data_IF_295036611767
#
_entry.id   IF_295036611767
#
_cell.length_a   1.000
_cell.length_b   1.000
_cell.length_c   1.000
_cell.angle_alpha   90.00
_cell.angle_beta   90.00
_cell.angle_gamma   90.00
#
_symmetry.space_group_name_H-M   'P 1'
#
loop_
_entity.id
_entity.type
_entity.pdbx_description
1 polymer ?
#
# COMPACT_ATOMS: atom_id res chain seq x y z
N UNK A 1 -14.13 14.33 -16.47
CA UNK A 1 -12.62 14.28 -16.21
C UNK A 1 -12.30 15.17 -15.19
N UNK A 2 -11.97 14.29 -14.29
CA UNK A 2 -11.44 14.39 -12.96
C UNK A 2 -11.50 13.75 -12.00
N UNK A 3 -10.30 12.08 -13.00
CA UNK A 3 -9.73 11.43 -11.60
C UNK A 3 -9.06 11.80 -10.29
N UNK A 4 -9.28 11.02 -9.13
CA UNK A 4 -8.82 11.69 -8.07
C UNK A 4 -7.14 11.58 -8.10
N UNK A 5 -6.71 10.89 -8.95
CA UNK A 5 -5.17 10.63 -9.20
C UNK A 5 -4.81 11.75 -10.65
N UNK A 6 -5.48 12.22 -11.33
CA UNK A 6 -5.05 13.26 -12.34
C UNK A 6 -5.60 14.62 -11.81
N UNK A 7 -4.77 14.99 -10.91
CA UNK A 7 -4.97 16.76 -10.42
C UNK A 7 -3.23 17.56 -10.74
N UNK A 8 -3.73 18.56 -11.24
CA UNK A 8 -2.86 19.90 -11.20
C UNK A 8 -2.01 19.81 -9.30
N UNK A 9 -0.51 19.60 -9.47
CA UNK A 9 -0.46 19.78 -8.08
C UNK A 9 -1.04 20.61 -6.97
N UNK A 10 -1.28 21.73 -7.23
CA UNK A 10 -1.90 22.02 -5.98
C UNK A 10 -3.08 21.47 -5.51
N UNK A 11 -4.23 20.67 -6.39
CA UNK A 11 -5.25 20.05 -6.11
C UNK A 11 -5.17 18.84 -5.32
N UNK A 12 -3.99 18.10 -5.80
CA UNK A 12 -3.48 16.78 -5.52
C UNK A 12 -3.59 17.50 -3.81
N UNK A 13 -2.97 18.09 -3.35
CA UNK A 13 -2.95 18.10 -2.00
C UNK A 13 -4.10 18.85 -1.07
N UNK A 14 -4.73 19.32 -1.80
CA UNK A 14 -5.90 19.22 -0.72
C UNK A 14 -7.08 17.98 -0.81
N UNK A 15 -7.03 16.97 -1.84
CA UNK A 15 -7.83 15.99 -1.67
C UNK A 15 -6.76 14.39 -1.29
N UNK A 16 -5.42 14.94 -0.92
CA UNK A 16 -4.44 14.04 -0.28
C UNK A 16 -5.14 13.52 1.21
N UNK A 17 -5.34 15.05 1.31
CA UNK A 17 -5.89 15.45 3.08
C UNK A 17 -7.22 14.57 3.09
N UNK A 18 -8.34 14.35 2.61
CA UNK A 18 -9.57 13.95 2.49
C UNK A 18 -9.67 12.53 2.32
N UNK A 19 -8.70 11.81 1.67
CA UNK A 19 -8.59 10.76 1.17
C UNK A 19 -7.54 9.20 1.72
N UNK A 20 -6.33 9.65 1.93
CA UNK A 20 -5.65 8.66 2.07
C UNK A 20 -5.52 8.96 3.67
N UNK A 21 -5.08 9.84 4.48
CA UNK A 21 -5.46 10.34 5.51
C UNK A 21 -6.46 10.20 6.40
N UNK A 22 -7.81 10.83 6.10
CA UNK A 22 -8.87 10.03 6.65
C UNK A 22 -9.13 8.29 6.70
N UNK A 23 -9.13 7.78 5.35
CA UNK A 23 -9.17 6.57 5.22
C UNK A 23 -8.68 5.64 6.15
N UNK A 24 -7.20 6.32 6.60
CA UNK A 24 -6.69 5.29 7.66
C UNK A 24 -6.37 5.60 8.81
N UNK A 25 -6.90 6.78 9.14
CA UNK A 25 -7.33 7.99 10.61
C UNK A 25 -8.47 7.23 10.92
N UNK A 26 -9.61 7.05 10.64
CA UNK A 26 -10.86 6.59 10.76
C UNK A 26 -11.04 5.27 10.86
N UNK A 27 -9.75 4.33 10.49
CA UNK A 27 -9.58 2.94 10.98
C UNK A 27 -9.49 2.72 12.71
N UNK A 28 -8.24 3.64 12.63
CA UNK A 28 -7.26 4.31 13.99
C UNK A 28 -7.93 5.05 15.25
N UNK A 29 -8.79 5.28 14.44
CA UNK A 29 -9.63 6.03 15.56
C UNK A 29 -10.68 5.49 16.28
N UNK A 30 -11.40 3.99 15.78
CA UNK A 30 -12.27 3.40 15.99
C UNK A 30 -11.57 2.41 17.18
N UNK A 31 -10.74 2.65 17.05
CA UNK A 31 -9.98 1.53 17.84
C UNK A 31 -8.98 2.31 18.97
N UNK A 32 -8.97 3.47 19.36
CA UNK A 32 -8.39 4.29 20.13
C UNK A 32 -6.76 4.49 20.14
N UNK A 33 -6.16 4.34 18.99
CA UNK A 33 -4.69 4.59 19.16
C UNK A 33 -3.97 5.99 19.25
N UNK A 34 -4.82 7.15 18.66
CA UNK A 34 -3.97 8.50 18.42
C UNK A 34 -4.53 9.53 19.73
N UNK A 35 -3.66 9.23 20.68
CA UNK A 35 -3.67 10.05 22.31
C UNK A 35 -1.93 10.21 22.05
N UNK A 36 -1.63 11.60 21.65
CA UNK A 36 -0.98 12.18 22.54
C UNK A 36 0.64 12.54 21.98
N UNK A 37 1.28 13.17 20.73
CA UNK A 37 2.61 12.85 20.53
C UNK A 37 3.27 14.28 19.64
N UNK A 38 3.34 15.34 20.71
CA UNK A 38 3.90 16.62 20.26
C UNK A 38 4.88 16.30 21.54
N UNK A 39 6.49 15.82 21.55
CA UNK A 39 7.62 15.71 22.06
C UNK A 39 8.61 15.37 21.38
N UNK A 40 9.68 17.13 21.55
CA UNK A 40 11.24 16.80 20.97
C UNK A 40 11.53 16.09 21.18
N UNK A 41 12.26 15.08 20.02
CA UNK A 41 13.00 14.08 19.95
C UNK A 41 14.48 14.80 19.57
N UNK A 42 15.56 14.46 20.54
CA UNK A 42 17.09 15.17 20.37
C UNK A 42 17.34 14.31 19.26
N UNK A 43 18.29 14.60 17.91
CA UNK A 43 18.92 14.03 17.21
C UNK A 43 20.42 13.52 17.58
N UNK A 44 20.56 12.58 18.15
CA UNK A 44 22.10 11.61 18.29
C UNK A 44 22.81 11.96 17.25
N UNK A 45 23.94 12.31 17.17
CA UNK A 45 25.23 12.44 16.57
C UNK A 45 25.68 10.93 16.47
N UNK A 46 25.47 10.34 15.57
CA UNK A 46 26.52 9.27 14.81
C UNK A 46 27.86 9.69 14.76
N UNK A 47 28.95 8.77 15.85
CA UNK A 47 30.14 9.29 15.67
C UNK A 47 31.12 7.72 14.76
N UNK A 48 31.55 7.63 14.02
CA UNK A 48 32.44 6.87 13.12
C UNK A 48 33.18 5.99 14.21
N UNK A 49 33.38 5.01 13.74
CA UNK A 49 34.25 4.06 13.76
C UNK A 49 34.46 2.87 12.89
N UNK A 50 35.17 3.33 12.03
CA UNK A 50 36.39 2.38 11.04
C UNK A 50 36.70 1.80 11.54
N UNK A 51 36.31 0.44 11.69
CA UNK A 51 37.57 -0.87 11.46
C UNK A 51 37.66 -1.74 10.40
N UNK A 52 38.64 -2.19 9.66
CA UNK A 52 39.03 -2.60 8.61
C UNK A 52 38.30 -4.12 8.63
N UNK A 53 37.52 -4.57 7.35
CA UNK A 53 36.52 -6.24 7.40
C UNK A 53 38.28 -6.57 5.73
N UNK A 54 38.56 -7.79 6.81
CA UNK A 54 38.40 -9.00 6.35
C UNK A 54 37.64 -9.72 5.83
N UNK A 55 37.62 -10.06 4.28
CA UNK A 55 36.78 -10.69 3.24
C UNK A 55 36.43 -11.80 4.18
N UNK A 56 35.59 -12.63 4.96
CA UNK A 56 35.34 -13.79 4.92
C UNK A 56 33.77 -14.02 6.61
N UNK A 57 33.35 -12.77 6.80
CA UNK A 57 31.87 -13.23 7.54
C UNK A 57 30.63 -12.60 6.96
N UNK A 58 30.08 -13.25 7.12
CA UNK A 58 28.71 -13.18 7.08
C UNK A 58 28.12 -12.40 7.97
N UNK A 59 27.66 -10.93 7.79
CA UNK A 59 27.21 -10.32 8.64
C UNK A 59 26.49 -10.65 9.88
N UNK A 60 26.30 -10.76 10.93
CA UNK A 60 25.31 -11.27 12.11
C UNK A 60 24.41 -10.85 11.56
N UNK A 61 23.12 -12.26 12.13
CA UNK A 61 21.87 -12.09 12.15
C UNK A 61 21.47 -10.82 12.61
N UNK A 62 20.95 -9.22 11.79
CA UNK A 62 20.40 -8.35 12.43
C UNK A 62 18.85 -8.82 12.82
N UNK A 63 19.26 -8.66 14.24
CA UNK A 63 18.31 -8.84 15.28
C UNK A 63 17.29 -8.17 14.46
N UNK A 64 15.79 -8.74 14.39
CA UNK A 64 14.81 -8.11 13.80
C UNK A 64 14.70 -6.46 15.00
N UNK A 65 14.51 -5.20 14.17
CA UNK A 65 14.50 -4.09 14.61
C UNK A 65 12.94 -4.00 14.99
N UNK A 66 12.46 -4.50 16.36
CA UNK A 66 11.15 -4.32 17.23
C UNK A 66 11.28 -2.94 17.35
N UNK A 67 12.00 -2.06 17.25
CA UNK A 67 11.57 -0.63 17.02
C UNK A 67 9.89 -0.41 16.72
N UNK A 68 9.28 -0.80 17.65
CA UNK A 68 7.86 -0.99 17.19
C UNK A 68 7.14 0.85 16.73
N UNK A 69 6.89 1.00 15.09
CA UNK A 69 5.71 1.70 15.28
C UNK A 69 4.83 2.11 15.82
N UNK A 70 4.34 2.94 16.95
CA UNK A 70 3.67 2.80 17.85
C UNK A 70 1.72 2.68 16.74
N UNK A 71 2.13 2.50 15.75
CA UNK A 71 0.79 2.59 14.69
C UNK A 71 1.05 0.91 14.22
N UNK A 72 1.92 0.34 13.65
CA UNK A 72 2.19 -0.69 13.31
C UNK A 72 2.52 -0.99 12.07
N UNK A 73 3.06 -2.10 11.10
CA UNK A 73 3.01 -1.96 9.76
C UNK A 73 2.50 -2.26 8.92
N UNK A 74 2.36 -1.53 7.65
CA UNK A 74 1.65 -1.90 6.93
C UNK A 74 2.05 -2.54 5.63
N UNK A 75 2.10 -3.45 4.95
CA UNK A 75 2.31 -4.25 3.53
C UNK A 75 1.37 -3.04 2.26
N UNK A 76 2.28 -2.11 2.10
CA UNK A 76 1.93 -1.68 0.82
C UNK A 76 1.53 -1.71 -0.47
N UNK A 77 1.14 -2.62 -1.12
CA UNK A 77 0.80 -3.51 -2.75
C UNK A 77 -0.39 -2.31 -3.44
N UNK A 78 0.61 -1.02 -4.14
CA UNK A 78 0.21 -0.17 -5.24
C UNK A 78 0.72 -0.13 -6.31
N UNK A 79 0.35 0.69 -7.08
CA UNK A 79 1.06 1.55 -8.44
C UNK A 79 2.70 2.24 -8.25
N UNK A 80 3.49 2.41 -8.46
CA UNK A 80 4.10 3.60 -8.32
C UNK A 80 4.58 4.32 -10.03
N UNK A 81 4.94 5.95 -9.41
CA UNK A 81 5.41 6.46 -10.85
C UNK A 81 6.45 7.52 -9.94
N UNK A 82 7.67 7.71 -11.35
CA UNK A 82 8.75 8.16 -10.55
C UNK A 82 8.31 9.81 -11.18
N UNK A 83 7.31 10.47 -11.94
CA UNK A 83 6.93 11.62 -12.20
C UNK A 83 5.65 11.52 -11.17
N UNK A 84 5.52 12.66 -10.85
CA UNK A 84 3.75 13.07 -10.50
C UNK A 84 3.46 12.05 -9.02
N UNK A 85 1.97 11.89 -8.64
CA UNK A 85 2.37 11.89 -6.77
C UNK A 85 0.85 10.61 -6.84
N UNK A 86 1.17 9.31 -7.18
CA UNK A 86 -0.02 8.39 -7.02
C UNK A 86 0.24 7.17 -6.68
N UNK A 87 -0.43 6.01 -6.21
CA UNK A 87 -0.25 4.87 -5.74
C UNK A 87 0.80 4.54 -4.74
N UNK A 88 1.99 3.96 -4.48
CA UNK A 88 2.76 4.16 -3.14
C UNK A 88 3.70 5.52 -3.12
N UNK A 89 3.73 6.24 -4.06
CA UNK A 89 4.45 7.18 -3.74
C UNK A 89 3.45 8.35 -3.05
N UNK A 90 2.20 8.59 -3.33
CA UNK A 90 1.29 9.13 -2.78
C UNK A 90 1.21 8.69 -1.38
N UNK A 91 1.28 7.17 -0.82
CA UNK A 91 0.76 6.70 0.12
C UNK A 91 1.82 6.20 1.69
N UNK A 92 2.97 6.14 0.90
CA UNK A 92 4.10 6.00 1.92
C UNK A 92 4.17 6.83 3.24
N UNK A 93 4.26 8.56 2.44
CA UNK A 93 5.17 9.45 3.06
C UNK A 93 3.60 9.69 4.08
N UNK A 94 2.82 9.56 3.76
CA UNK A 94 1.86 10.10 4.81
C UNK A 94 1.49 8.98 5.91
N UNK A 95 1.98 7.86 5.57
CA UNK A 95 1.80 6.74 6.52
C UNK A 95 2.80 6.70 7.57
N UNK A 96 4.00 6.92 6.87
CA UNK A 96 5.65 7.19 7.97
C UNK A 96 5.02 8.48 8.96
N UNK A 97 4.54 9.43 8.34
CA UNK A 97 4.25 10.85 9.12
C UNK A 97 3.26 10.42 9.82
N UNK A 98 2.19 9.31 9.60
CA UNK A 98 1.33 8.80 10.70
C UNK A 98 2.16 7.63 12.06
N UNK A 99 2.93 7.56 11.86
CA UNK A 99 3.56 6.88 12.67
C UNK A 99 4.08 5.49 12.09
N UNK A 100 3.61 4.86 11.08
CA UNK A 100 2.94 3.30 10.35
C UNK A 100 4.90 3.31 9.85
N UNK A 101 5.13 2.09 10.20
CA UNK A 101 6.40 0.95 9.09
C UNK A 101 5.60 0.84 8.04
N UNK A 102 6.27 1.20 6.49
CA UNK A 102 5.35 0.63 5.50
C UNK A 102 6.26 -0.03 4.53
N UNK A 103 5.91 -1.10 4.08
CA UNK A 103 6.33 -1.80 3.34
C UNK A 103 6.06 -1.59 1.74
N UNK A 104 6.86 -0.82 0.95
CA UNK A 104 5.96 -0.67 -0.38
C UNK A 104 6.54 -2.11 -1.42
N UNK A 105 4.85 -2.59 -1.64
CA UNK A 105 5.33 -3.53 -2.96
C UNK A 105 4.66 -2.50 -4.19
N UNK A 106 5.93 -2.16 -5.15
CA UNK A 106 5.07 -1.85 -6.68
C UNK A 106 4.60 -2.55 -7.53
N UNK A 107 3.14 -2.54 -7.53
CA UNK A 107 2.39 -3.36 -8.57
C UNK A 107 2.99 -2.65 -10.38
N UNK A 108 3.22 -1.83 -10.72
CA UNK A 108 3.82 -1.33 -11.49
C UNK A 108 5.17 -0.17 -11.41
N UNK A 109 6.21 -0.13 -11.97
CA UNK A 109 6.92 0.95 -11.96
C UNK A 109 6.87 1.56 -12.90
N UNK A 110 6.43 3.09 -13.54
CA UNK A 110 6.41 3.61 -14.40
C UNK A 110 6.88 4.82 -14.24
N UNK A 111 7.37 5.30 -15.17
CA UNK A 111 7.81 6.96 -15.52
C UNK A 111 7.00 7.98 -15.00
N UNK A 112 5.62 7.94 -15.75
CA UNK A 112 4.17 8.84 -15.01
C UNK A 112 3.49 7.79 -15.17
N UNK A 113 2.11 8.81 -14.55
CA UNK A 113 1.32 8.30 -14.48
C UNK A 113 0.09 8.04 -16.37
N UNK A 114 -0.63 7.43 -16.53
CA UNK A 114 -1.26 7.08 -17.75
C UNK A 114 -2.05 7.95 -18.65
N UNK A 115 -2.15 8.95 -17.55
CA UNK A 115 -2.53 10.61 -18.55
C UNK A 115 -1.57 11.00 -19.25
N UNK A 116 -0.46 10.97 -19.19
CA UNK A 116 0.58 11.30 -20.10
C UNK A 116 0.53 10.39 -21.62
N UNK A 117 1.28 11.24 -22.97
CA UNK A 117 0.98 10.44 -23.82
C UNK A 117 2.05 9.47 -24.03
N UNK A 118 3.35 9.64 -23.51
CA UNK A 118 4.10 8.62 -23.57
C UNK A 118 4.33 7.69 -22.10
N UNK A 119 4.23 6.36 -21.56
CA UNK A 119 4.73 6.06 -19.95
C UNK A 119 6.06 4.69 -20.66
N UNK A 120 6.73 4.37 -19.77
CA UNK A 120 7.87 3.75 -20.27
C UNK A 120 7.40 3.09 -18.23
N UNK A 121 8.02 1.91 -18.38
CA UNK A 121 8.69 1.03 -17.22
C UNK A 121 8.06 -0.68 -17.16
N UNK A 122 7.76 -1.22 -16.23
CA UNK A 122 7.64 -2.65 -15.96
C UNK A 122 6.23 -3.17 -14.81
N UNK A 123 5.24 -3.90 -15.75
CA UNK A 123 4.49 -4.21 -14.38
C UNK A 123 4.76 -5.45 -13.81
N UNK A 124 4.33 -5.84 -12.37
CA UNK A 124 4.86 -6.80 -11.40
C UNK A 124 3.60 -7.53 -11.59
N UNK A 125 3.79 -9.02 -11.97
CA UNK A 125 3.08 -10.23 -12.16
C UNK A 125 2.58 -11.14 -10.91
N UNK A 126 1.32 -11.88 -10.84
CA UNK A 126 1.11 -12.44 -9.34
C UNK A 126 1.94 -13.20 -9.19
N UNK A 127 2.81 -13.76 -9.96
CA UNK A 127 4.32 -14.93 -9.60
C UNK A 127 5.34 -14.09 -8.90
N UNK A 128 5.54 -13.07 -9.81
CA UNK A 128 6.54 -12.30 -8.78
C UNK A 128 6.13 -11.29 -7.80
N UNK A 129 4.86 -11.28 -7.42
CA UNK A 129 4.21 -10.80 -6.44
C UNK A 129 4.41 -11.69 -4.93
N UNK A 130 4.12 -12.94 -5.47
CA UNK A 130 3.73 -14.35 -4.54
C UNK A 130 5.53 -14.33 -4.24
N UNK A 131 6.35 -14.50 -5.19
CA UNK A 131 8.08 -14.87 -5.36
C UNK A 131 8.05 -13.92 -4.08
N UNK A 132 7.81 -12.62 -4.06
CA UNK A 132 8.18 -11.72 -2.81
C UNK A 132 7.56 -11.86 -1.53
N UNK A 133 6.64 -12.16 -1.66
CA UNK A 133 5.87 -12.79 -0.02
C UNK A 133 6.44 -14.10 0.39
N UNK A 134 7.43 -14.96 -0.39
CA UNK A 134 8.17 -15.78 0.24
C UNK A 134 9.49 -15.98 0.68
N UNK A 135 9.92 -14.76 -0.09
CA UNK A 135 11.39 -13.84 0.24
C UNK A 135 11.07 -13.01 1.94
N UNK A 136 10.09 -12.55 1.81
CA UNK A 136 9.61 -11.99 3.22
C UNK A 136 9.51 -13.19 4.60
N UNK A 137 8.81 -14.37 4.06
CA UNK A 137 8.06 -15.23 4.51
C UNK A 137 9.41 -15.91 5.02
N UNK A 138 10.63 -16.60 4.23
CA UNK A 138 12.12 -17.24 4.46
C UNK A 138 12.52 -16.68 5.37
N UNK A 139 12.41 -15.05 5.64
CA UNK A 139 13.16 -14.26 6.60
C UNK A 139 12.25 -13.74 7.54
N UNK A 140 11.30 -14.40 8.59
CA UNK A 140 9.95 -14.27 8.95
C UNK A 140 9.64 -13.02 9.57
N UNK A 141 9.48 -12.20 7.98
CA UNK A 141 8.92 -10.74 8.12
C UNK A 141 7.43 -10.88 7.99
N UNK A 142 6.97 -11.43 7.72
CA UNK A 142 5.22 -11.04 7.76
C UNK A 142 4.78 -10.27 8.94
N UNK A 143 5.21 -10.10 10.03
CA UNK A 143 4.41 -9.52 10.72
C UNK A 143 3.40 -8.13 10.87
N UNK A 144 2.82 -8.18 9.76
CA UNK A 144 1.91 -6.79 9.59
C UNK A 144 0.50 -6.94 9.82
N UNK A 145 0.79 -5.56 10.06
CA UNK A 145 -0.63 -5.44 11.15
C UNK A 145 -1.61 -4.94 10.03
N UNK A 146 -1.49 -4.38 9.15
CA UNK A 146 -2.16 -3.57 8.13
C UNK A 146 -1.81 -3.90 6.53
N UNK A 147 -3.06 -4.21 5.95
CA UNK A 147 -2.50 -4.63 4.19
C UNK A 147 -3.44 -3.62 3.44
N UNK A 148 -2.89 -2.75 2.55
CA UNK A 148 -3.46 -1.60 2.11
C UNK A 148 -3.04 -2.06 0.90
N UNK A 149 -4.21 -2.14 -0.65
CA UNK A 149 -3.81 -2.14 -2.12
C UNK A 149 -5.13 -1.93 -2.80
N UNK A 150 -3.93 -0.73 -3.52
CA UNK A 150 -4.78 0.45 -4.05
C UNK A 150 -5.08 -0.53 -6.33
N UNK A 151 -4.32 0.20 -6.69
CA UNK A 151 -4.22 -0.19 -8.43
C UNK A 151 -4.01 -1.43 -8.61
N UNK A 152 -4.51 -2.03 -9.03
CA UNK A 152 -4.40 -3.60 -9.49
C UNK A 152 -4.53 -3.91 -10.88
N UNK A 153 -3.78 -4.48 -11.86
CA UNK A 153 -3.82 -4.28 -13.52
C UNK A 153 -4.10 -5.44 -13.82
N UNK A 154 -4.12 -6.67 -13.69
CA UNK A 154 -4.81 -7.64 -13.91
C UNK A 154 -5.23 -8.67 -12.68
N UNK A 155 -6.57 -9.55 -13.89
CA UNK A 155 -7.03 -10.76 -12.72
C UNK A 155 -6.30 -11.66 -11.50
N UNK A 156 -5.10 -11.84 -12.34
CA UNK A 156 -4.48 -13.02 -11.70
C UNK A 156 -3.73 -12.05 -10.73
N UNK A 157 -3.27 -11.01 -10.87
CA UNK A 157 -2.43 -10.39 -9.71
C UNK A 157 -3.70 -9.76 -8.36
N UNK A 158 -4.78 -9.37 -9.06
CA UNK A 158 -5.89 -9.52 -7.44
C UNK A 158 -5.70 -11.21 -7.14
N UNK A 159 -6.19 -12.61 -7.58
CA UNK A 159 -6.21 -13.69 -7.21
C UNK A 159 -4.88 -13.63 -6.07
N UNK A 160 -3.85 -13.33 -6.66
CA UNK A 160 -2.76 -13.57 -5.80
C UNK A 160 -2.29 -12.68 -4.39
N UNK A 161 -2.90 -11.41 -4.52
CA UNK A 161 -3.49 -10.28 -3.35
C UNK A 161 -4.08 -11.25 -2.24
N UNK A 162 -5.21 -11.94 -3.01
CA UNK A 162 -6.16 -12.78 -1.77
C UNK A 162 -5.33 -13.66 -1.28
N UNK A 163 -4.31 -14.77 -2.13
CA UNK A 163 -3.75 -15.64 -1.23
C UNK A 163 -2.43 -14.69 -0.50
N UNK A 164 -2.17 -13.24 -0.62
CA UNK A 164 -1.12 -12.72 -0.24
C UNK A 164 -2.36 -12.53 1.57
N UNK A 165 -3.37 -11.57 1.43
CA UNK A 165 -4.46 -11.85 2.26
C UNK A 165 -4.57 -12.97 3.44
N UNK A 166 -4.60 -14.20 2.68
CA UNK A 166 -4.67 -15.34 3.66
C UNK A 166 -3.72 -15.64 4.69
N UNK A 167 -2.43 -15.69 3.44
CA UNK A 167 -1.21 -16.18 4.22
C UNK A 167 -1.00 -15.12 5.28
N UNK A 168 -1.38 -13.66 5.52
CA UNK A 168 -0.90 -12.69 6.10
C UNK A 168 -2.10 -12.97 7.80
N UNK A 169 -3.26 -13.52 7.38
CA UNK A 169 -4.00 -14.16 8.42
C UNK A 169 -3.52 -15.07 9.32
N UNK A 170 -2.76 -16.36 8.30
CA UNK A 170 -2.31 -17.33 8.88
C UNK A 170 -1.16 -16.66 10.11
N UNK A 171 -0.45 -15.97 10.10
CA UNK A 171 0.26 -14.91 11.30
C UNK A 171 -0.39 -14.17 11.96
N UNK A 172 -1.01 -12.64 11.72
CA UNK A 172 -2.11 -11.93 12.48
C UNK A 172 -3.70 -12.03 11.72
N UNK A 173 -4.00 -12.70 12.78
CA UNK A 173 -5.99 -12.95 12.38
C UNK A 173 -6.52 -11.22 12.37
N UNK A 174 -6.21 -10.49 12.90
CA UNK A 174 -6.48 -9.42 13.24
C UNK A 174 -6.35 -8.46 12.25
N UNK A 175 -5.04 -8.63 11.02
CA UNK A 175 -4.91 -8.24 10.08
C UNK A 175 -6.36 -7.12 9.62
N UNK A 176 -5.48 -5.90 9.42
CA UNK A 176 -6.79 -5.25 9.15
C UNK A 176 -6.28 -4.94 7.19
N UNK A 177 -7.47 -5.56 6.90
CA UNK A 177 -7.58 -5.40 5.13
C UNK A 177 -8.03 -4.07 4.44
N UNK A 178 -7.57 -2.59 4.30
CA UNK A 178 -8.02 -1.70 3.38
C UNK A 178 -7.81 -2.02 2.01
N UNK A 179 -9.28 -1.84 1.13
CA UNK A 179 -9.28 -1.97 -0.19
C UNK A 179 -9.29 -0.80 -1.12
N UNK A 180 -8.47 -0.32 -1.27
CA UNK A 180 -8.89 1.10 -2.57
C UNK A 180 -9.27 0.12 -3.92
N UNK A 181 -10.49 0.00 -4.58
CA UNK A 181 -10.64 -1.11 -5.72
C UNK A 181 -10.64 0.10 -6.81
N UNK A 182 -9.63 0.75 -7.17
CA UNK A 182 -9.01 1.30 -8.41
C UNK A 182 -9.43 0.75 -10.02
N UNK A 183 -10.92 0.91 -9.88
CA UNK A 183 -11.33 0.19 -11.33
C UNK A 183 -11.82 1.34 -12.26
N UNK A 184 -12.23 2.83 -11.84
CA UNK A 184 -12.76 4.00 -12.73
C UNK A 184 -13.31 4.73 -12.31
N UNK A 185 -13.66 6.25 -13.20
CA UNK A 185 -14.30 7.01 -12.50
C UNK A 185 -14.71 7.67 -13.35
N UNK A 186 -15.98 8.72 -13.39
CA UNK A 186 -16.35 9.10 -14.40
C UNK A 186 -17.60 8.29 -15.24
N UNK A 187 -17.81 7.25 -15.29
CA UNK A 187 -18.31 6.39 -15.68
C UNK A 187 -17.35 5.35 -16.74
N UNK A 188 -16.26 6.14 -16.77
CA UNK A 188 -15.24 5.22 -17.70
C UNK A 188 -14.04 4.09 -16.52
N UNK A 189 -13.84 3.16 -16.97
CA UNK A 189 -12.72 2.05 -17.11
C UNK A 189 -11.88 2.12 -17.04
N UNK A 190 -10.90 2.22 -15.97
CA UNK A 190 -9.42 2.25 -16.15
C UNK A 190 -8.36 1.11 -16.18
N UNK A 191 -8.95 -0.02 -15.97
CA UNK A 191 -8.79 -1.75 -16.37
C UNK A 191 -9.40 -2.47 -16.81
N UNK A 192 -9.22 -3.60 -16.97
CA UNK A 192 -10.21 -4.57 -17.37
C UNK A 192 -11.22 -4.57 -16.50
N UNK A 193 -12.57 -4.68 -17.14
CA UNK A 193 -13.88 -5.23 -16.23
C UNK A 193 -14.05 -6.30 -16.01
N UNK A 194 -13.04 -7.69 -16.06
CA UNK A 194 -13.16 -8.65 -15.77
C UNK A 194 -12.76 -9.09 -14.62
N UNK A 195 -12.00 -7.81 -13.64
CA UNK A 195 -11.52 -7.39 -12.69
C UNK A 195 -13.38 -6.92 -11.57
N UNK A 196 -14.00 -6.75 -12.03
CA UNK A 196 -15.44 -6.51 -11.09
C UNK A 196 -15.63 -7.67 -10.68
N UNK A 197 -16.18 -8.54 -10.96
CA UNK A 197 -16.55 -9.81 -10.91
C UNK A 197 -15.88 -10.46 -9.84
N UNK A 198 -14.57 -10.30 -9.72
CA UNK A 198 -13.51 -10.46 -8.36
C UNK A 198 -13.37 -9.60 -6.94
N UNK A 199 -13.94 -8.61 -7.47
CA UNK A 199 -13.57 -7.42 -6.78
C UNK A 199 -14.79 -7.87 -5.71
N UNK A 200 -15.74 -7.66 -6.96
CA UNK A 200 -17.55 -8.36 -6.18
C UNK A 200 -17.76 -9.39 -5.30
N UNK A 201 -17.38 -10.02 -6.13
CA UNK A 201 -17.35 -12.07 -5.10
C UNK A 201 -16.14 -12.22 -4.04
N UNK A 202 -15.35 -12.36 -4.54
CA UNK A 202 -14.06 -12.14 -3.68
C UNK A 202 -13.58 -11.28 -2.51
N UNK A 203 -13.27 -9.96 -2.85
CA UNK A 203 -12.48 -8.77 -1.97
C UNK A 203 -13.45 -8.23 -1.31
N UNK A 204 -14.23 -7.93 -1.60
CA UNK A 204 -15.24 -7.16 -0.68
C UNK A 204 -15.63 -8.37 0.91
N UNK A 205 -15.87 -9.70 0.65
CA UNK A 205 -15.90 -10.38 1.71
C UNK A 205 -15.14 -10.36 2.47
N UNK A 206 -13.56 -10.26 2.11
CA UNK A 206 -12.18 -11.04 2.91
C UNK A 206 -11.45 -9.02 3.34
N UNK A 207 -12.14 -8.07 2.35
CA UNK A 207 -11.97 -6.64 2.94
C UNK A 207 -12.23 -6.18 4.01
N UNK A 208 -11.42 -6.13 5.33
CA UNK A 208 -12.03 -4.73 6.51
C UNK A 208 -12.62 -3.25 6.03
N UNK A 209 -12.39 -3.09 5.09
CA UNK A 209 -12.38 -1.65 4.86
C UNK A 209 -12.49 -1.37 2.98
N UNK A 210 -13.36 -1.25 2.42
CA UNK A 210 -13.29 -0.90 0.85
C UNK A 210 -13.33 0.70 1.05
N UNK A 211 -12.57 1.06 -0.24
CA UNK A 211 -13.13 2.58 -0.16
C UNK A 211 -13.00 3.31 -1.16
N UNK A 212 -14.41 2.92 -2.30
CA UNK A 212 -14.53 3.24 -3.49
C UNK A 212 -14.65 4.35 -3.64
N UNK A 213 -14.50 5.39 -5.12
CA UNK A 213 -15.05 6.31 -5.49
C UNK A 213 -16.82 6.13 -5.32
N UNK A 214 -17.64 7.11 -6.00
CA UNK A 214 -18.83 6.56 -6.44
C UNK A 214 -18.87 5.77 -7.82
N UNK A 215 -18.61 5.60 -8.53
CA UNK A 215 -18.58 4.68 -9.91
C UNK A 215 -18.47 3.72 -9.14
N UNK A 216 -17.46 3.51 -8.83
CA UNK A 216 -16.61 2.21 -8.47
C UNK A 216 -18.16 1.32 -7.33
N UNK A 217 -18.28 2.30 -6.43
CA UNK A 217 -19.45 1.69 -5.46
C UNK A 217 -20.35 1.06 -6.28
N UNK A 218 -21.17 1.61 -7.42
CA UNK A 218 -21.89 1.38 -7.94
C UNK A 218 -21.64 -0.27 -8.94
N UNK A 219 -20.28 -0.48 -9.16
CA UNK A 219 -19.90 -1.22 -9.83
C UNK A 219 -19.82 -2.39 -9.03
N UNK A 220 -19.46 -2.18 -7.40
CA UNK A 220 -19.46 -3.14 -6.43
C UNK A 220 -21.07 -4.09 -6.07
N UNK A 221 -22.15 -2.78 -6.14
CA UNK A 221 -23.37 -2.70 -5.60
C UNK A 221 -23.88 -2.91 -6.51
N UNK A 222 -23.98 -2.95 -7.92
CA UNK A 222 -24.51 -3.37 -8.85
C UNK A 222 -25.83 -2.74 -8.99
N UNK A 223 -25.72 -1.23 -8.17
CA UNK A 223 -26.72 -0.10 -8.15
C UNK A 223 -26.67 1.43 -8.67
N UNK A 224 -27.46 2.52 -9.45
CA UNK A 224 -27.08 3.23 -9.70
C UNK A 224 -27.95 4.25 -8.26
#
# INVERSE_FOLDING_TARGET
MFCVFCLPSSVVAERFRSTILMKIATASSRLGVVGGLWGAGRILSCRESARARTRGSMAPPMEPDLGLSSAGRVLSIQSHTVHGYVGNKAAVLPLQLLGFDVDPVNSVQFSNHTGYATVKGDVLDGEQLWALIEGLQANDLLHYTHLLTGYIGSVSFLETILRVVEKLRTVNPNLIYVCDPVMGDDGEFYVNPELVPVYREKVVSVATMLTPNHFEAEQLTGRR
#
